data_IF_903404435080
#
_entry.id   IF_903404435080
#
_cell.length_a   1.000
_cell.length_b   1.000
_cell.length_c   1.000
_cell.angle_alpha   90.00
_cell.angle_beta   90.00
_cell.angle_gamma   90.00
#
_symmetry.space_group_name_H-M   'P 1'
#
loop_
_entity.id
_entity.type
_entity.pdbx_description
1 polymer ?
#
# COMPACT_ATOMS: atom_id res chain seq x y z
N UNK A 1 50.48 48.67 -5.61
CA UNK A 1 49.48 49.06 -6.52
C UNK A 1 48.58 48.05 -6.92
N UNK A 2 49.19 47.69 -8.51
CA UNK A 2 48.35 46.83 -9.41
C UNK A 2 47.84 45.64 -8.67
N UNK A 3 48.99 44.53 -7.90
CA UNK A 3 48.52 43.76 -7.39
C UNK A 3 47.25 43.63 -6.05
N UNK A 4 46.66 44.42 -5.81
CA UNK A 4 46.17 44.85 -4.35
C UNK A 4 44.93 44.56 -5.20
N UNK A 5 44.46 45.73 -6.14
CA UNK A 5 42.99 45.80 -6.76
C UNK A 5 42.78 44.60 -7.35
N UNK A 6 43.38 43.42 -8.02
CA UNK A 6 43.65 42.22 -8.76
C UNK A 6 43.12 41.19 -7.51
N UNK A 7 43.60 40.98 -6.67
CA UNK A 7 43.50 40.35 -5.69
C UNK A 7 41.68 40.68 -4.82
N UNK A 8 41.22 42.11 -4.70
CA UNK A 8 40.39 42.80 -4.34
C UNK A 8 39.04 42.29 -5.39
N UNK A 9 39.39 41.93 -6.83
CA UNK A 9 38.52 42.11 -7.77
C UNK A 9 37.99 40.02 -8.07
N UNK A 10 38.89 39.47 -7.38
CA UNK A 10 38.78 38.08 -7.42
C UNK A 10 38.33 37.86 -6.10
N UNK A 11 38.25 38.26 -4.93
CA UNK A 11 37.52 38.12 -4.21
C UNK A 11 35.91 38.26 -3.54
N UNK A 12 35.54 39.31 -4.60
CA UNK A 12 34.45 39.79 -5.25
C UNK A 12 33.78 38.80 -6.00
N UNK A 13 34.15 38.29 -6.59
CA UNK A 13 33.52 37.17 -8.05
C UNK A 13 33.20 35.92 -6.86
N UNK A 14 33.84 35.48 -6.08
CA UNK A 14 33.61 34.53 -5.06
C UNK A 14 32.60 34.54 -4.14
N UNK A 15 31.79 35.53 -4.26
CA UNK A 15 30.74 35.67 -3.00
C UNK A 15 29.00 35.52 -3.88
N UNK A 16 29.26 35.83 -5.27
CA UNK A 16 27.95 35.85 -6.17
C UNK A 16 27.55 34.77 -6.19
N UNK A 17 28.32 33.25 -5.70
CA UNK A 17 27.47 32.05 -5.91
C UNK A 17 26.91 31.56 -4.96
N UNK A 18 25.76 32.43 -4.25
CA UNK A 18 24.84 31.78 -2.82
C UNK A 18 24.00 31.00 -4.13
N UNK A 19 24.46 29.45 -4.02
CA UNK A 19 23.28 28.86 -4.66
C UNK A 19 21.97 28.57 -3.70
N UNK A 20 20.87 29.29 -3.72
CA UNK A 20 19.91 29.38 -3.39
C UNK A 20 19.25 27.82 -3.27
N UNK A 21 19.57 27.41 -1.33
CA UNK A 21 19.10 26.01 -1.38
C UNK A 21 17.54 25.79 -2.16
N UNK A 22 17.33 24.38 -2.81
CA UNK A 22 15.96 24.26 -3.63
C UNK A 22 14.90 24.20 -2.62
N UNK A 23 13.83 25.38 -2.45
CA UNK A 23 12.62 25.73 -1.60
C UNK A 23 12.26 24.41 -1.74
N UNK A 24 12.30 23.65 -0.98
CA UNK A 24 11.64 22.25 -0.67
C UNK A 24 10.29 22.61 0.01
N UNK A 25 9.33 22.09 -1.52
CA UNK A 25 7.51 22.26 -1.05
C UNK A 25 7.55 21.09 -0.15
N UNK A 26 6.87 21.18 0.95
CA UNK A 26 6.24 20.82 1.67
C UNK A 26 4.72 20.47 2.02
N UNK A 27 4.20 18.96 1.71
CA UNK A 27 2.90 19.12 1.40
C UNK A 27 2.21 19.48 2.77
N UNK A 28 1.28 19.59 2.79
CA UNK A 28 0.38 19.85 4.25
C UNK A 28 -0.45 18.68 4.46
N UNK A 29 -0.12 17.81 5.48
CA UNK A 29 -0.89 16.60 5.50
C UNK A 29 -2.59 17.14 5.53
N UNK A 30 -3.21 16.27 4.59
CA UNK A 30 -4.65 16.60 4.82
C UNK A 30 -5.31 16.75 6.49
N UNK A 31 -5.14 15.74 7.04
CA UNK A 31 -6.22 16.10 8.29
C UNK A 31 -5.55 17.18 9.14
N UNK A 32 -4.70 18.06 8.94
CA UNK A 32 -4.50 19.90 9.02
C UNK A 32 -5.49 20.43 8.23
N UNK A 33 -6.00 19.96 7.14
CA UNK A 33 -6.71 20.81 6.47
C UNK A 33 -7.81 20.69 6.64
N UNK A 34 -8.70 21.80 7.78
CA UNK A 34 -9.94 22.04 8.08
C UNK A 34 -11.35 22.17 6.31
N UNK A 35 -12.19 21.80 6.29
CA UNK A 35 -13.17 22.37 5.44
C UNK A 35 -14.25 22.95 6.66
N UNK A 36 -14.06 24.21 6.50
CA UNK A 36 -14.83 25.22 7.10
C UNK A 36 -16.19 25.16 6.82
N UNK A 37 -16.66 25.36 5.06
CA UNK A 37 -18.16 25.26 4.73
C UNK A 37 -18.30 24.71 3.64
N UNK A 38 -19.17 25.37 2.49
CA UNK A 38 -19.36 24.86 1.34
C UNK A 38 -19.81 23.42 0.58
N UNK A 39 -19.72 23.27 -0.77
CA UNK A 39 -19.89 21.98 -0.91
C UNK A 39 -18.96 20.85 -0.75
N UNK A 40 -17.44 21.06 -0.55
CA UNK A 40 -16.58 19.91 0.02
C UNK A 40 -16.77 19.60 1.33
N UNK A 41 -17.58 20.34 2.06
CA UNK A 41 -17.65 20.07 3.97
C UNK A 41 -18.96 18.94 3.86
N UNK A 42 -19.84 19.36 2.78
CA UNK A 42 -21.46 18.29 2.98
C UNK A 42 -20.96 17.03 2.05
N UNK A 43 -20.12 17.15 1.21
CA UNK A 43 -19.42 16.13 0.67
C UNK A 43 -18.86 14.96 1.39
N UNK A 44 -17.70 15.76 1.98
CA UNK A 44 -16.70 14.83 2.83
C UNK A 44 -17.70 14.10 4.36
N UNK A 45 -18.62 14.69 4.64
CA UNK A 45 -19.65 14.28 5.71
C UNK A 45 -20.65 13.44 5.16
N UNK A 46 -21.00 13.42 3.81
CA UNK A 46 -21.40 12.30 3.45
C UNK A 46 -20.58 10.93 3.04
N UNK A 47 -19.17 11.37 3.03
CA UNK A 47 -18.37 10.22 2.92
C UNK A 47 -18.11 9.19 4.06
N UNK A 48 -18.06 10.19 5.26
CA UNK A 48 -17.64 9.61 6.08
C UNK A 48 -18.80 9.13 7.29
N UNK A 49 -19.89 9.85 7.16
CA UNK A 49 -21.17 8.76 7.65
C UNK A 49 -22.14 8.28 7.25
N UNK A 50 -21.87 7.95 5.70
CA UNK A 50 -22.92 7.01 4.95
C UNK A 50 -21.76 6.06 3.89
N UNK A 51 -21.36 6.64 2.83
CA UNK A 51 -20.64 5.67 1.85
C UNK A 51 -19.27 4.83 2.79
N UNK A 52 -18.59 5.54 3.80
CA UNK A 52 -17.81 4.77 4.26
C UNK A 52 -18.29 3.46 5.15
N UNK A 53 -19.35 3.54 6.00
CA UNK A 53 -19.95 2.48 6.65
C UNK A 53 -20.89 1.74 5.41
N UNK A 54 -21.21 2.17 4.80
CA UNK A 54 -21.61 1.32 3.55
C UNK A 54 -20.69 0.20 2.78
N UNK A 55 -19.60 0.94 2.22
CA UNK A 55 -18.62 0.20 1.60
C UNK A 55 -17.66 -0.87 2.34
N UNK A 56 -17.89 -0.36 4.15
CA UNK A 56 -17.48 -1.28 4.95
C UNK A 56 -18.70 -3.12 5.07
N UNK A 57 -19.84 -2.33 4.66
CA UNK A 57 -20.94 -3.30 5.03
C UNK A 57 -20.28 -4.07 3.90
N UNK A 58 -20.36 -3.43 2.63
CA UNK A 58 -20.35 -4.21 1.40
C UNK A 58 -18.99 -5.20 1.26
N UNK A 59 -18.30 -4.68 1.91
CA UNK A 59 -16.69 -5.99 1.68
C UNK A 59 -17.10 -6.90 2.79
N UNK A 60 -18.23 -7.33 3.88
CA UNK A 60 -18.23 -8.66 4.48
C UNK A 60 -17.30 -9.57 3.65
N UNK A 61 -18.19 -9.78 2.48
CA UNK A 61 -17.77 -11.25 1.56
C UNK A 61 -15.95 -11.61 1.76
N UNK A 62 -15.64 -10.31 0.79
CA UNK A 62 -13.90 -10.22 1.25
C UNK A 62 -13.58 -10.43 2.26
N UNK A 63 -13.83 -10.24 3.54
CA UNK A 63 -13.68 -10.17 5.00
C UNK A 63 -13.66 -11.62 5.38
N UNK A 64 -14.64 -12.44 4.90
CA UNK A 64 -15.00 -13.80 4.80
C UNK A 64 -14.33 -14.57 4.47
N UNK A 65 -13.44 -14.36 3.25
CA UNK A 65 -12.51 -14.92 2.40
C UNK A 65 -11.41 -14.87 3.28
N UNK A 66 -11.09 -13.55 3.64
CA UNK A 66 -9.96 -13.75 4.12
C UNK A 66 -9.87 -14.27 5.37
N UNK A 67 -10.88 -14.50 6.62
CA UNK A 67 -11.15 -15.28 7.61
C UNK A 67 -11.09 -17.02 7.10
N UNK A 68 -11.99 -17.43 6.21
CA UNK A 68 -11.23 -19.23 5.69
C UNK A 68 -9.82 -18.85 4.96
N UNK A 69 -9.03 -18.48 4.52
CA UNK A 69 -7.67 -17.91 4.27
C UNK A 69 -6.87 -18.53 5.22
N UNK A 70 -7.00 -18.04 6.32
CA UNK A 70 -6.78 -17.95 7.90
C UNK A 70 -6.72 -19.30 8.40
N UNK A 71 -7.77 -19.78 7.89
CA UNK A 71 -8.25 -20.89 8.72
C UNK A 71 -7.50 -22.03 7.64
N UNK A 72 -7.38 -21.83 6.62
CA UNK A 72 -6.83 -22.97 5.80
C UNK A 72 -5.24 -22.97 5.97
N UNK A 73 -4.70 -21.73 6.37
CA UNK A 73 -2.88 -21.93 6.80
C UNK A 73 -2.97 -22.37 8.12
N UNK A 74 -4.29 -22.16 8.85
CA UNK A 74 -4.09 -22.86 10.16
C UNK A 74 -4.29 -24.44 10.42
N UNK A 75 -4.82 -24.83 9.31
CA UNK A 75 -4.88 -26.19 8.86
C UNK A 75 -6.48 -26.83 8.48
N UNK A 76 -7.23 -26.03 8.26
CA UNK A 76 -8.63 -25.91 8.13
C UNK A 76 -9.01 -26.60 6.59
N UNK A 77 -9.06 -27.16 6.05
CA UNK A 77 -9.15 -27.36 4.58
C UNK A 77 -10.97 -27.19 3.82
N UNK A 78 -12.02 -27.00 4.72
CA UNK A 78 -13.16 -27.78 4.51
C UNK A 78 -13.82 -26.67 3.95
N UNK A 79 -13.42 -25.61 3.58
CA UNK A 79 -14.16 -24.59 3.14
C UNK A 79 -13.55 -23.62 2.54
N UNK A 80 -12.81 -23.42 1.33
CA UNK A 80 -11.91 -22.69 0.36
C UNK A 80 -13.02 -21.82 -0.54
N UNK A 81 -12.57 -20.52 0.03
CA UNK A 81 -13.26 -19.66 -0.69
C UNK A 81 -13.26 -19.80 -1.89
N UNK A 82 -14.48 -19.42 -2.58
CA UNK A 82 -14.53 -18.73 -4.08
C UNK A 82 -13.64 -17.93 -4.39
N UNK A 83 -12.75 -17.81 -5.39
CA UNK A 83 -11.86 -16.09 -5.73
C UNK A 83 -11.64 -15.79 -7.12
N UNK A 84 -11.63 -14.92 -6.90
CA UNK A 84 -11.46 -14.05 -8.30
C UNK A 84 -9.96 -12.82 -8.53
N UNK A 85 -9.38 -12.74 -9.19
CA UNK A 85 -8.23 -12.01 -9.06
C UNK A 85 -8.11 -10.39 -8.30
N UNK A 86 -9.69 -9.59 -8.04
CA UNK A 86 -9.27 -8.37 -7.60
C UNK A 86 -10.25 -8.60 -6.60
N UNK A 87 -10.09 -9.85 -5.79
CA UNK A 87 -10.87 -9.79 -4.61
C UNK A 87 -10.30 -9.30 -3.02
N UNK A 88 -9.63 -9.20 -3.37
CA UNK A 88 -8.66 -8.72 -1.84
C UNK A 88 -8.00 -6.76 -2.36
N UNK A 89 -8.23 -6.70 -3.31
CA UNK A 89 -7.75 -4.85 -3.28
C UNK A 89 -8.64 -3.87 -3.26
N UNK A 90 -10.19 -4.50 -3.45
CA UNK A 90 -11.27 -4.01 -2.68
C UNK A 90 -11.74 -3.83 -1.83
N UNK A 91 -10.98 -4.68 -0.82
CA UNK A 91 -11.11 -4.74 0.65
C UNK A 91 -10.22 -3.56 1.08
N UNK A 92 -9.01 -3.86 0.00
CA UNK A 92 -7.77 -2.48 0.84
C UNK A 92 -7.94 -1.38 0.57
N UNK A 93 -8.66 -1.01 -0.65
CA UNK A 93 -9.40 0.43 -1.08
C UNK A 93 -10.36 0.25 0.19
N UNK A 94 -11.34 -0.25 0.58
CA UNK A 94 -12.45 0.07 1.53
C UNK A 94 -11.04 0.55 2.77
N UNK A 95 -10.71 -0.68 3.02
CA UNK A 95 -9.56 0.06 4.46
C UNK A 95 -8.84 1.33 4.53
N UNK A 96 -8.71 1.66 2.88
CA UNK A 96 -7.77 3.09 3.13
C UNK A 96 -8.32 4.14 2.92
N UNK A 97 -10.11 4.03 2.44
CA UNK A 97 -11.01 5.45 2.53
C UNK A 97 -11.49 5.25 4.54
N UNK A 98 -11.91 3.85 4.84
CA UNK A 98 -11.79 3.95 6.45
C UNK A 98 -10.73 4.64 7.31
N UNK A 99 -9.19 4.82 6.50
CA UNK A 99 -7.99 5.31 7.35
C UNK A 99 -8.14 6.56 7.11
N UNK A 100 -8.59 7.36 5.97
CA UNK A 100 -8.76 8.83 5.58
C UNK A 100 -9.88 9.29 6.90
N UNK A 101 -11.52 8.25 6.83
CA UNK A 101 -12.34 8.74 7.42
C UNK A 101 -11.49 8.99 9.00
N UNK A 102 -11.11 8.24 9.22
CA UNK A 102 -10.87 7.93 10.84
C UNK A 102 -9.29 9.12 11.17
N UNK A 103 -8.79 9.68 10.08
CA UNK A 103 -8.07 10.91 10.27
C UNK A 103 -8.89 11.99 10.79
N UNK A 104 -10.01 12.29 10.02
CA UNK A 104 -11.39 13.41 9.60
C UNK A 104 -11.71 13.11 11.08
N UNK A 105 -12.29 12.53 11.81
CA UNK A 105 -13.43 11.85 12.71
C UNK A 105 -12.99 11.04 12.82
N UNK A 106 -12.96 10.47 14.57
CA UNK A 106 -12.41 9.04 15.17
C UNK A 106 -13.76 8.56 15.05
N UNK A 107 -13.90 7.41 14.93
CA UNK A 107 -14.80 6.19 14.80
C UNK A 107 -14.21 4.86 15.47
N UNK A 108 -14.40 4.49 16.93
CA UNK A 108 -13.97 3.34 17.38
C UNK A 108 -14.61 2.00 16.72
N UNK A 109 -16.15 1.93 16.28
CA UNK A 109 -16.46 0.86 15.88
C UNK A 109 -15.28 0.89 14.08
N UNK A 110 -15.19 1.80 13.84
CA UNK A 110 -14.32 1.49 12.11
C UNK A 110 -12.96 1.09 12.36
N UNK A 111 -12.51 1.61 13.79
CA UNK A 111 -11.04 1.35 14.08
C UNK A 111 -11.19 -0.42 14.86
N UNK A 112 -11.46 -0.50 15.14
CA UNK A 112 -12.11 -2.10 15.81
C UNK A 112 -12.21 -3.01 14.68
N UNK A 113 -12.98 -2.86 13.52
CA UNK A 113 -13.17 -3.22 12.29
C UNK A 113 -12.32 -3.29 11.62
N UNK A 114 -11.13 -2.28 11.68
CA UNK A 114 -9.85 -2.37 11.01
C UNK A 114 -8.78 -3.35 11.26
N UNK A 115 -9.01 -2.90 13.07
CA UNK A 115 -8.10 -3.99 13.66
C UNK A 115 -8.26 -5.61 13.61
N UNK A 116 -9.76 -5.94 13.60
CA UNK A 116 -10.20 -7.44 13.23
C UNK A 116 -9.83 -7.82 11.91
N UNK A 117 -9.74 -7.05 10.68
CA UNK A 117 -9.58 -7.05 9.31
C UNK A 117 -8.38 -7.08 9.34
N UNK A 118 -7.15 -6.13 9.91
CA UNK A 118 -5.83 -6.99 10.05
C UNK A 118 -5.26 -8.02 10.44
N UNK A 119 -6.09 -8.45 11.63
CA UNK A 119 -5.82 -9.59 12.03
C UNK A 119 -6.19 -10.59 11.18
N UNK A 120 -6.81 -10.87 10.12
CA UNK A 120 -7.29 -11.73 9.25
C UNK A 120 -6.35 -11.52 8.29
N UNK A 121 -5.93 -10.51 8.13
CA UNK A 121 -5.16 -10.33 6.48
C UNK A 121 -3.62 -11.17 7.12
N UNK A 122 -3.18 -10.62 8.35
CA UNK A 122 -1.90 -10.91 9.11
C UNK A 122 -1.96 -12.79 9.01
N UNK A 123 -2.89 -13.54 9.44
CA UNK A 123 -2.92 -15.06 9.67
C UNK A 123 -2.94 -15.36 8.02
N UNK A 124 -3.30 -14.34 7.08
CA UNK A 124 -3.73 -15.00 5.72
C UNK A 124 -2.49 -14.85 5.08
N UNK A 125 -0.81 -14.01 5.68
CA UNK A 125 0.24 -14.03 4.71
C UNK A 125 1.10 -15.25 4.70
N UNK A 126 1.45 -15.93 4.05
CA UNK A 126 2.66 -16.96 4.07
C UNK A 126 4.02 -16.28 4.83
N UNK A 127 4.35 -17.30 5.31
CA UNK A 127 5.94 -17.04 6.13
C UNK A 127 7.07 -16.59 5.14
N UNK A 128 6.93 -16.86 4.04
CA UNK A 128 7.85 -16.06 3.04
C UNK A 128 7.54 -14.58 2.60
N UNK A 129 6.38 -14.01 3.38
CA UNK A 129 5.81 -13.22 2.84
C UNK A 129 4.86 -12.87 1.60
N UNK A 130 4.46 -13.93 0.94
CA UNK A 130 3.62 -14.16 -0.07
C UNK A 130 2.37 -13.74 0.22
N UNK A 131 1.15 -12.66 -0.19
CA UNK A 131 0.10 -12.46 0.01
C UNK A 131 -0.78 -12.46 -1.26
N UNK A 132 -1.93 -13.49 -1.75
CA UNK A 132 -2.43 -13.82 -2.88
C UNK A 132 -3.52 -14.46 -2.56
N UNK A 133 -4.60 -14.60 -1.77
CA UNK A 133 -5.42 -15.56 -1.38
C UNK A 133 -5.93 -16.15 -2.42
N UNK A 134 -6.37 -15.94 -3.77
CA UNK A 134 -6.64 -16.84 -4.36
C UNK A 134 -5.32 -18.39 -4.53
N UNK A 135 -4.53 -17.94 -4.70
CA UNK A 135 -3.27 -18.55 -4.79
C UNK A 135 -2.95 -19.59 -3.43
N UNK A 136 -3.58 -19.06 -2.29
CA UNK A 136 -3.04 -19.67 -1.27
C UNK A 136 -3.55 -20.89 -0.38
N UNK A 137 -5.11 -20.03 -0.67
CA UNK A 137 -6.47 -21.05 -0.29
C UNK A 137 -7.33 -21.48 -0.85
N UNK A 138 -7.60 -20.91 -2.46
CA UNK A 138 -8.21 -20.33 -3.45
C UNK A 138 -7.89 -21.96 -4.30
N UNK A 139 -9.37 -21.85 -5.21
CA UNK A 139 -9.06 -22.65 -6.44
C UNK A 139 -9.22 -21.48 -7.81
N UNK A 140 -7.85 -21.18 -7.81
CA UNK A 140 -7.88 -19.96 -8.91
C UNK A 140 -8.11 -20.10 -10.63
N UNK A 141 -8.91 -19.96 -11.42
CA UNK A 141 -9.10 -20.11 -12.75
C UNK A 141 -7.72 -19.87 -13.17
N UNK A 142 -7.02 -21.01 -13.88
CA UNK A 142 -5.59 -21.31 -14.47
C UNK A 142 -5.63 -19.86 -15.82
N UNK A 143 -6.76 -19.71 -16.20
CA UNK A 143 -6.90 -18.88 -17.49
C UNK A 143 -7.19 -17.65 -16.94
N UNK A 144 -6.98 -16.88 -16.03
CA UNK A 144 -7.10 -15.69 -15.42
C UNK A 144 -6.07 -15.83 -14.37
N UNK A 145 -5.59 -16.45 -13.53
CA UNK A 145 -4.87 -16.08 -12.50
C UNK A 145 -3.56 -17.32 -12.63
N UNK A 146 -3.33 -18.02 -13.45
CA UNK A 146 -2.40 -19.03 -13.95
C UNK A 146 -2.14 -20.09 -13.16
N UNK A 147 -1.25 -21.13 -13.08
CA UNK A 147 -1.46 -22.19 -12.72
C UNK A 147 -1.24 -22.11 -10.97
N UNK A 148 0.01 -21.20 -10.84
CA UNK A 148 0.75 -21.31 -9.66
C UNK A 148 0.75 -19.53 -9.49
N UNK A 149 1.43 -18.85 -8.09
CA UNK A 149 1.79 -17.90 -7.82
C UNK A 149 3.15 -17.42 -8.95
N UNK A 150 2.91 -15.65 -9.41
CA UNK A 150 3.08 -15.58 -10.65
C UNK A 150 3.38 -16.19 -11.93
N UNK A 151 3.21 -16.90 -12.05
CA UNK A 151 2.80 -17.69 -13.14
C UNK A 151 1.82 -17.19 -14.41
N UNK A 152 1.11 -15.90 -14.44
CA UNK A 152 0.89 -15.44 -14.74
C UNK A 152 0.24 -13.77 -14.41
N UNK A 153 1.11 -13.51 -14.08
CA UNK A 153 1.07 -11.71 -13.42
C UNK A 153 0.87 -10.92 -14.24
N UNK A 154 0.69 -10.86 -15.28
CA UNK A 154 -0.10 -10.02 -16.42
C UNK A 154 -1.39 -9.91 -15.96
N UNK A 155 -1.94 -10.98 -15.55
CA UNK A 155 -3.68 -11.22 -15.70
C UNK A 155 -4.11 -11.61 -14.18
N UNK A 156 -3.08 -12.32 -13.50
CA UNK A 156 -3.43 -12.46 -12.02
C UNK A 156 -3.45 -11.46 -10.86
N UNK A 157 -3.13 -10.17 -11.58
CA UNK A 157 -3.20 -8.33 -11.06
C UNK A 157 -2.60 -8.89 -9.35
N UNK A 158 -1.72 -9.88 -8.72
CA UNK A 158 -1.06 -10.66 -8.06
C UNK A 158 -0.14 -8.79 -7.34
N UNK A 159 0.24 -7.88 -8.48
CA UNK A 159 0.79 -6.82 -7.40
C UNK A 159 0.18 -5.57 -7.38
N UNK A 160 -1.36 -5.69 -8.42
CA UNK A 160 -1.82 -4.75 -8.25
C UNK A 160 -2.40 -4.70 -6.89
N UNK A 161 -3.32 -6.28 -6.15
CA UNK A 161 -3.63 -6.24 -5.29
C UNK A 161 -3.02 -5.86 -3.66
N UNK A 162 -1.44 -5.85 -4.15
CA UNK A 162 -0.37 -6.02 -2.88
C UNK A 162 -0.35 -4.46 -2.61
N UNK A 163 -0.23 -4.00 -4.14
CA UNK A 163 0.15 -2.54 -4.23
C UNK A 163 -1.06 -1.43 -3.30
N UNK A 164 -2.40 -1.59 -3.18
CA UNK A 164 -3.52 -1.21 -2.45
C UNK A 164 -3.27 -1.84 -1.24
N UNK A 165 -2.72 -2.67 -0.86
CA UNK A 165 -2.44 -2.98 0.47
C UNK A 165 -1.50 -2.39 1.00
N UNK A 166 -0.35 -2.23 0.20
CA UNK A 166 0.51 -1.26 1.07
C UNK A 166 -0.13 0.18 0.96
N UNK A 167 -0.77 0.99 0.24
CA UNK A 167 -1.49 2.17 0.91
C UNK A 167 -2.20 2.22 2.00
N UNK A 168 -2.98 1.21 2.22
CA UNK A 168 -4.02 0.62 2.88
C UNK A 168 -3.63 0.78 4.58
N UNK A 169 -2.15 -0.25 4.19
CA UNK A 169 -1.90 -0.18 5.46
C UNK A 169 -0.81 1.32 6.15
N UNK A 170 0.03 1.93 5.16
CA UNK A 170 0.81 3.40 5.39
C UNK A 170 -0.50 4.06 5.57
N UNK A 171 -1.89 4.37 5.27
CA UNK A 171 -3.19 4.96 5.71
C UNK A 171 -3.58 4.41 7.15
N UNK A 172 -3.77 3.34 7.20
CA UNK A 172 -3.97 3.20 8.53
C UNK A 172 -2.89 3.36 9.75
N UNK A 173 -1.90 2.91 9.50
CA UNK A 173 -0.45 3.85 10.06
C UNK A 173 -0.87 5.55 10.78
N UNK A 174 -0.81 6.10 9.42
CA UNK A 174 -0.68 7.52 9.53
C UNK A 174 -1.93 7.80 10.67
N UNK A 175 -3.46 7.04 10.32
CA UNK A 175 -4.27 7.34 11.24
C UNK A 175 -4.77 6.76 12.83
N UNK A 176 -3.99 5.80 12.75
CA UNK A 176 -3.78 5.16 14.63
C UNK A 176 -2.36 5.10 15.19
N UNK A 177 -1.52 5.13 14.41
CA UNK A 177 -0.01 4.74 14.77
C UNK A 177 -0.20 3.18 14.96
N UNK A 178 -0.82 2.44 14.61
CA UNK A 178 -0.89 0.75 15.06
C UNK A 178 -0.36 0.13 13.64
N UNK A 179 0.87 -0.59 13.90
CA UNK A 179 1.82 -1.05 13.14
C UNK A 179 1.63 -2.26 12.60
N UNK A 180 0.33 -3.21 13.12
CA UNK A 180 0.49 -4.80 12.63
C UNK A 180 -0.14 -4.61 10.94
N UNK A 181 -0.28 -3.88 10.07
CA UNK A 181 -0.97 -4.14 9.04
C UNK A 181 0.12 -3.38 8.19
N UNK A 182 0.78 -2.43 8.59
CA UNK A 182 2.17 -1.66 8.46
C UNK A 182 3.21 -3.23 8.00
N UNK A 183 3.33 -3.89 9.08
CA UNK A 183 4.50 -4.84 9.18
C UNK A 183 4.27 -6.15 8.69
N UNK A 184 2.90 -6.56 7.96
CA UNK A 184 2.06 -7.25 6.77
C UNK A 184 2.95 -6.61 5.66
N UNK A 185 2.60 -5.46 5.52
CA UNK A 185 2.87 -4.70 4.15
C UNK A 185 4.32 -4.59 3.55
N UNK A 186 4.91 -4.47 4.86
CA UNK A 186 6.57 -4.67 4.54
C UNK A 186 7.04 -6.22 4.28
N UNK A 187 6.24 -7.04 4.88
CA UNK A 187 6.81 -8.21 4.93
C UNK A 187 6.38 -8.45 3.32
N UNK A 188 5.19 -8.37 3.09
CA UNK A 188 4.78 -8.85 1.29
C UNK A 188 6.19 -7.94 0.85
N UNK A 189 6.31 -6.44 0.65
CA UNK A 189 7.47 -5.78 0.46
C UNK A 189 8.46 -6.08 -0.12
N UNK A 190 9.22 -7.08 0.89
CA UNK A 190 10.48 -8.03 1.08
C UNK A 190 10.22 -9.41 0.07
N UNK A 191 9.39 -9.68 0.02
CA UNK A 191 8.75 -10.96 -0.51
C UNK A 191 8.96 -10.15 -1.99
N UNK A 192 7.96 -9.37 -2.40
CA UNK A 192 8.43 -8.88 -3.75
C UNK A 192 9.85 -8.22 -4.16
N UNK A 193 10.57 -7.51 -3.21
CA UNK A 193 11.91 -7.22 -3.74
C UNK A 193 12.77 -8.47 -3.91
N UNK A 194 12.71 -9.67 -3.38
CA UNK A 194 13.16 -10.88 -3.25
C UNK A 194 12.91 -11.50 -4.94
N UNK A 195 11.45 -11.54 -4.79
CA UNK A 195 11.05 -12.11 -6.10
C UNK A 195 11.39 -11.74 -7.79
N UNK A 196 11.44 -10.40 -7.54
CA UNK A 196 11.17 -9.62 -8.65
C UNK A 196 12.57 -8.89 -9.54
N UNK A 197 13.08 -8.48 -8.06
CA UNK A 197 14.53 -7.71 -8.12
C UNK A 197 15.61 -8.67 -7.69
N UNK A 198 16.11 -8.83 -6.55
CA UNK A 198 17.17 -9.35 -5.70
C UNK A 198 17.72 -10.74 -6.87
N UNK A 199 17.07 -11.06 -7.58
CA UNK A 199 18.25 -12.31 -8.22
C UNK A 199 16.80 -13.56 -8.16
N UNK A 200 15.80 -13.72 -7.44
CA UNK A 200 14.25 -14.93 -7.91
C UNK A 200 14.27 -15.35 -6.27
N UNK A 201 13.47 -16.13 -6.45
CA UNK A 201 13.17 -17.11 -5.03
C UNK A 201 13.17 -18.75 -5.57
N UNK A 202 13.89 -19.12 -5.72
CA UNK A 202 13.46 -20.66 -5.60
C UNK A 202 12.60 -21.38 -5.79
N UNK A 203 10.83 -20.80 -4.65
CA UNK A 203 9.86 -21.49 -4.43
C UNK A 203 8.82 -20.58 -5.77
N UNK A 204 9.54 -19.97 -6.59
CA UNK A 204 8.76 -19.00 -7.29
C UNK A 204 9.45 -18.87 -8.76
N UNK A 205 8.97 -18.75 -9.76
CA UNK A 205 9.61 -19.22 -11.45
C UNK A 205 10.97 -19.96 -11.48
N UNK A 206 11.09 -20.80 -10.54
CA UNK A 206 11.82 -21.29 -10.83
C UNK A 206 13.47 -20.80 -10.41
N UNK A 207 13.14 -19.62 -9.69
CA UNK A 207 14.46 -18.76 -9.07
C UNK A 207 14.63 -17.65 -10.17
N UNK A 208 13.94 -17.69 -11.06
CA UNK A 208 14.53 -16.77 -12.47
C UNK A 208 13.79 -15.23 -11.60
N UNK A 209 14.41 -14.11 -12.11
CA UNK A 209 13.56 -12.98 -12.10
C UNK A 209 12.46 -12.81 -12.81
N UNK A 210 11.34 -12.57 -12.30
CA UNK A 210 10.44 -12.16 -13.56
C UNK A 210 10.02 -10.78 -13.83
N UNK A 211 10.31 -10.95 -14.69
CA UNK A 211 9.94 -9.69 -15.90
C UNK A 211 8.66 -9.24 -16.84
N UNK A 212 7.27 -9.78 -15.82
CA UNK A 212 6.45 -9.60 -16.29
C UNK A 212 5.84 -8.63 -15.52
N UNK A 213 5.52 -7.34 -16.26
CA UNK A 213 4.43 -6.77 -14.70
C UNK A 213 3.13 -5.68 -14.89
N UNK A 214 1.95 -6.38 -15.34
CA UNK A 214 1.07 -5.28 -15.43
C UNK A 214 0.44 -5.18 -13.86
N UNK A 215 -0.25 -3.92 -13.65
CA UNK A 215 -0.74 -4.10 -12.54
C UNK A 215 0.14 -3.40 -11.28
N UNK A 216 1.49 -3.22 -11.73
CA UNK A 216 2.62 -2.61 -10.70
C UNK A 216 2.63 -1.05 -10.47
N UNK A 217 1.63 -0.61 -11.48
CA UNK A 217 1.31 1.03 -11.35
C UNK A 217 0.83 1.66 -9.69
N UNK A 218 0.22 0.57 -8.95
CA UNK A 218 -0.01 0.75 -7.94
C UNK A 218 0.84 0.78 -6.38
N UNK A 219 1.75 -0.01 -7.23
CA UNK A 219 3.12 -0.35 -6.09
C UNK A 219 4.04 1.07 -6.45
N UNK A 220 3.88 2.16 -7.43
CA UNK A 220 4.43 3.27 -8.03
C UNK A 220 4.29 4.26 -7.02
N UNK A 221 2.80 4.32 -6.90
CA UNK A 221 1.34 5.31 -6.02
C UNK A 221 2.85 5.61 -4.58
N UNK A 222 3.47 4.63 -4.10
CA UNK A 222 3.61 4.83 -2.91
C UNK A 222 5.25 5.38 -2.97
N UNK A 223 5.63 5.68 -4.03
CA UNK A 223 6.95 6.53 -4.52
C UNK A 223 6.60 8.38 -4.19
N UNK A 224 5.20 8.56 -4.93
CA UNK A 224 4.28 9.16 -4.98
C UNK A 224 3.72 10.15 -3.91
N UNK A 225 3.11 9.42 -2.80
CA UNK A 225 2.81 10.19 -1.39
C UNK A 225 3.52 10.54 -0.83
N UNK A 226 5.18 10.00 -0.58
CA UNK A 226 6.39 10.12 0.29
C UNK A 226 7.41 11.12 -0.49
N UNK A 227 7.18 12.13 -1.51
CA UNK A 227 8.28 12.61 -2.03
C UNK A 227 9.51 12.87 -1.44
N UNK A 228 9.43 13.09 -0.29
CA UNK A 228 10.68 13.99 0.43
C UNK A 228 11.62 12.89 1.55
N UNK A 229 11.54 11.40 1.35
CA UNK A 229 12.63 10.27 1.50
C UNK A 229 13.05 10.03 0.11
N UNK A 230 14.44 10.64 0.06
CA UNK A 230 15.41 9.89 -1.06
C UNK A 230 16.03 8.55 -0.49
N UNK A 231 15.05 7.58 -1.29
CA UNK A 231 15.34 5.51 -1.00
C UNK A 231 17.09 5.54 -1.60
N UNK A 232 17.64 6.02 0.11
CA UNK A 232 19.22 5.50 -0.33
C UNK A 232 19.09 3.60 -0.29
N UNK A 233 18.98 2.95 -2.39
CA UNK A 233 19.50 2.32 -2.65
C UNK A 233 20.96 1.74 -2.17
#
# INVERSE_FOLDING_TARGET
>A
MKNVLTGLFLLILATACSEEEPQTITPVPFNQVTLTDGFWKNRMQTEINVTVPFSVEQSAPAVERFRRCAAFLAGDSTALPETHRFISSDLYKVMEGVSYSLMIQPNKELEEFMDRVADLIAASQKDDGYLYISHICGNPDPREMGEKPYSWVVHSHELYNVGHLYEAAVAYYQATGKDKLLNVAIKSAKHVNKVFFEGGDPNYNGGKPINQAPGHEELSLIHISEPTRPISI
#
